data_IF_434728009743
#
_entry.id   IF_434728009743
#
_cell.length_a   1.000
_cell.length_b   1.000
_cell.length_c   1.000
_cell.angle_alpha   90.00
_cell.angle_beta   90.00
_cell.angle_gamma   90.00
#
_symmetry.space_group_name_H-M   'P 1'
#
loop_
_entity.id
_entity.type
_entity.pdbx_description
1 polymer ?
#
# COMPACT_ATOMS: atom_id res chain seq x y z
N UNK A 1 8.77 26.99 -8.45
CA UNK A 1 9.80 26.68 -7.26
C UNK A 1 9.38 25.60 -6.76
N UNK A 2 10.30 24.60 -6.34
CA UNK A 2 10.13 23.69 -5.76
C UNK A 2 9.32 23.78 -4.04
N UNK A 3 8.70 23.47 -3.52
CA UNK A 3 7.83 23.07 -2.26
C UNK A 3 8.44 22.49 -1.17
N UNK A 4 9.88 22.45 -0.80
CA UNK A 4 10.75 21.47 -0.24
C UNK A 4 9.59 21.08 0.96
N UNK A 5 9.08 22.10 2.21
CA UNK A 5 8.19 21.16 2.73
C UNK A 5 7.00 19.92 2.47
N UNK A 6 6.47 20.41 1.26
CA UNK A 6 5.34 19.81 0.48
C UNK A 6 6.12 18.36 0.03
N UNK A 7 6.93 18.77 -0.54
CA UNK A 7 7.58 17.37 -1.19
C UNK A 7 8.36 16.21 -0.26
N UNK A 8 9.40 17.00 0.65
CA UNK A 8 9.29 15.84 1.79
C UNK A 8 8.14 15.17 2.82
N UNK A 9 6.98 16.44 3.19
CA UNK A 9 6.32 15.39 3.44
C UNK A 9 5.37 14.06 2.80
N UNK A 10 5.34 14.54 1.38
CA UNK A 10 5.09 13.52 0.23
C UNK A 10 5.92 12.04 0.56
N UNK A 11 7.27 13.07 0.57
CA UNK A 11 8.49 11.53 0.27
C UNK A 11 7.66 10.92 1.82
N UNK A 12 8.06 10.71 3.04
CA UNK A 12 8.23 10.80 4.29
C UNK A 12 6.33 9.76 4.20
N UNK A 13 5.70 10.23 3.64
CA UNK A 13 4.23 9.27 3.03
C UNK A 13 4.37 8.13 2.41
N UNK A 14 5.24 8.68 1.43
CA UNK A 14 5.44 7.60 0.57
C UNK A 14 6.43 6.23 0.91
N UNK A 15 7.41 6.47 1.43
CA UNK A 15 8.59 5.82 2.24
C UNK A 15 7.87 4.58 3.58
N UNK A 16 6.95 5.49 4.38
CA UNK A 16 6.63 5.23 5.73
C UNK A 16 4.99 3.67 4.60
N UNK A 17 4.32 4.01 3.92
CA UNK A 17 3.20 3.38 3.38
C UNK A 17 4.44 2.41 2.50
N UNK A 18 5.45 2.39 1.62
CA UNK A 18 6.17 1.57 1.51
C UNK A 18 6.89 0.29 2.58
N UNK A 19 7.11 0.70 3.48
CA UNK A 19 7.55 0.09 4.63
C UNK A 19 6.27 -0.70 4.95
N UNK A 20 5.42 -0.39 5.48
CA UNK A 20 4.26 -1.61 5.79
C UNK A 20 3.71 -2.35 4.64
N UNK A 21 3.92 -1.51 3.25
CA UNK A 21 3.26 -2.88 1.91
C UNK A 21 4.31 -3.69 2.47
N UNK A 22 5.91 -3.32 2.58
CA UNK A 22 7.34 -4.26 2.32
C UNK A 22 6.62 -5.55 3.44
N UNK A 23 6.50 -5.09 4.74
CA UNK A 23 6.29 -5.79 5.26
C UNK A 23 5.28 -7.08 5.00
N UNK A 24 3.95 -6.38 4.75
CA UNK A 24 2.65 -7.21 4.29
C UNK A 24 3.01 -8.19 2.89
N UNK A 25 3.73 -7.44 2.38
CA UNK A 25 4.13 -8.21 0.77
C UNK A 25 5.36 -9.57 1.08
N UNK A 26 5.65 -8.99 2.33
CA UNK A 26 7.29 -10.22 2.26
C UNK A 26 6.31 -11.42 2.69
N UNK A 27 5.31 -11.17 3.81
CA UNK A 27 4.61 -12.32 4.03
C UNK A 27 3.91 -13.64 3.14
N UNK A 28 3.92 -13.00 1.83
CA UNK A 28 3.69 -14.20 0.59
C UNK A 28 4.97 -15.11 0.23
N UNK A 29 5.99 -14.47 0.87
CA UNK A 29 7.15 -15.44 1.06
C UNK A 29 7.27 -16.16 2.54
N UNK A 30 7.36 -15.93 3.41
CA UNK A 30 8.01 -16.55 4.10
C UNK A 30 6.03 -16.88 5.20
N UNK A 31 5.09 -16.82 5.01
CA UNK A 31 3.86 -17.32 5.66
C UNK A 31 2.53 -17.29 4.70
N UNK A 32 3.13 -18.25 3.37
CA UNK A 32 1.63 -18.28 2.27
C UNK A 32 0.72 -18.83 2.78
N UNK A 33 0.30 -19.45 4.03
CA UNK A 33 -0.75 -20.02 4.24
C UNK A 33 -1.62 -18.74 4.95
N UNK A 34 -1.05 -16.97 5.27
CA UNK A 34 -2.01 -16.39 5.78
C UNK A 34 -2.67 -15.69 4.80
N UNK A 35 -2.04 -15.94 3.72
CA UNK A 35 -2.50 -15.38 1.69
C UNK A 35 -3.77 -16.41 1.49
N UNK A 36 -3.80 -17.63 2.08
CA UNK A 36 -4.57 -18.04 1.65
C UNK A 36 -5.95 -18.47 2.35
N UNK A 37 -5.45 -17.75 3.65
CA UNK A 37 -6.47 -17.53 5.02
C UNK A 37 -7.43 -16.37 4.80
N UNK A 38 -6.44 -15.55 4.28
CA UNK A 38 -6.96 -14.27 4.32
C UNK A 38 -7.87 -14.20 3.19
N UNK A 39 -7.51 -14.54 2.05
CA UNK A 39 -8.13 -15.08 0.42
C UNK A 39 -9.42 -15.36 0.71
N UNK A 40 -9.51 -16.95 1.71
CA UNK A 40 -10.62 -17.37 1.69
C UNK A 40 -11.59 -16.67 3.10
N UNK A 41 -11.30 -16.47 4.29
CA UNK A 41 -11.93 -16.20 5.13
C UNK A 41 -12.58 -14.71 5.08
N UNK A 42 -11.83 -13.68 4.83
CA UNK A 42 -12.17 -12.33 4.70
C UNK A 42 -12.75 -11.97 3.21
N UNK A 43 -11.84 -12.86 2.17
CA UNK A 43 -12.82 -12.41 0.67
C UNK A 43 -13.76 -13.32 0.39
N UNK A 44 -13.62 -14.59 0.80
CA UNK A 44 -14.50 -15.43 0.05
C UNK A 44 -14.17 -16.57 -0.57
N UNK A 45 -12.66 -16.13 -1.30
CA UNK A 45 -12.44 -16.66 -2.78
C UNK A 45 -11.11 -17.60 -2.31
N UNK A 46 -11.93 -19.17 -2.63
CA UNK A 46 -11.16 -20.17 -2.11
C UNK A 46 -10.76 -21.14 -3.28
N UNK A 47 -10.18 -20.33 -4.05
CA UNK A 47 -9.33 -21.11 -5.19
C UNK A 47 -7.94 -20.48 -4.71
N UNK A 48 -8.33 -19.36 -4.39
CA UNK A 48 -6.89 -18.47 -4.08
C UNK A 48 -5.97 -19.75 -2.73
N UNK A 49 -4.92 -20.47 -3.69
CA UNK A 49 -4.21 -21.52 -2.73
C UNK A 49 -3.10 -20.37 -2.34
N UNK A 50 -2.32 -21.41 -1.37
CA UNK A 50 -0.75 -21.04 -0.78
C UNK A 50 0.47 -21.06 -1.88
N UNK A 51 -0.10 -21.71 -2.97
CA UNK A 51 0.96 -22.20 -4.67
C UNK A 51 0.60 -20.75 -5.12
N UNK A 52 -0.10 -19.92 -5.13
CA UNK A 52 -0.57 -18.73 -5.57
C UNK A 52 0.67 -17.86 -4.79
N UNK A 53 0.87 -18.10 -3.84
CA UNK A 53 0.75 -16.66 -3.00
C UNK A 53 2.29 -16.05 -3.38
N UNK A 54 3.16 -16.70 -4.01
CA UNK A 54 4.36 -15.97 -4.30
C UNK A 54 4.80 -15.66 -5.43
N UNK A 55 3.89 -16.03 -6.58
CA UNK A 55 3.45 -15.22 -7.63
C UNK A 55 2.83 -14.33 -7.38
N UNK A 56 1.81 -13.86 -6.73
CA UNK A 56 1.10 -12.07 -6.16
C UNK A 56 2.23 -11.25 -5.20
N UNK A 57 2.67 -12.44 -4.53
CA UNK A 57 3.85 -11.69 -3.67
C UNK A 57 5.09 -11.12 -4.30
N UNK A 58 5.67 -11.61 -5.49
CA UNK A 58 6.51 -10.60 -6.89
C UNK A 58 5.76 -9.60 -7.11
N UNK A 59 4.68 -10.09 -7.79
CA UNK A 59 3.84 -8.91 -8.45
C UNK A 59 3.39 -7.61 -7.48
N UNK A 60 3.36 -8.06 -6.65
CA UNK A 60 3.35 -6.53 -5.58
C UNK A 60 4.67 -6.02 -4.72
N UNK A 61 5.64 -7.19 -4.42
CA UNK A 61 6.85 -6.26 -4.60
C UNK A 61 7.48 -5.35 -5.94
N UNK A 62 7.03 -5.72 -6.64
CA UNK A 62 7.57 -4.95 -8.02
C UNK A 62 6.73 -3.98 -8.27
N UNK A 63 5.11 -4.33 -7.93
CA UNK A 63 4.76 -2.94 -7.78
C UNK A 63 5.17 -1.73 -6.40
N UNK A 64 5.69 -2.18 -5.29
CA UNK A 64 5.79 -1.59 -3.67
C UNK A 64 7.22 -1.16 -4.84
N UNK A 65 8.12 -1.64 -5.63
CA UNK A 65 9.56 -1.11 -6.16
C UNK A 65 9.48 0.05 -6.72
N UNK A 66 8.17 0.44 -7.98
CA UNK A 66 7.65 1.65 -8.20
C UNK A 66 7.46 2.31 -7.95
N UNK A 67 6.23 2.25 -7.16
CA UNK A 67 6.02 3.17 -5.69
C UNK A 67 6.75 3.73 -4.92
N UNK A 68 7.78 3.18 -4.60
CA UNK A 68 8.72 3.51 -3.66
C UNK A 68 9.73 4.18 -4.39
N UNK A 69 10.31 4.31 -5.83
CA UNK A 69 10.99 5.18 -6.17
C UNK A 69 9.79 6.43 -6.93
N UNK A 70 8.88 6.58 -6.83
CA UNK A 70 7.81 7.31 -7.17
C UNK A 70 7.93 7.31 -9.14
N UNK A 71 7.80 5.90 -9.79
CA UNK A 71 7.18 5.84 -11.01
C UNK A 71 6.08 5.76 -11.46
N UNK A 72 5.29 6.51 -12.69
CA UNK A 72 4.17 5.79 -12.91
C UNK A 72 3.15 5.91 -11.41
N UNK A 73 3.53 7.26 -11.03
CA UNK A 73 2.63 7.61 -9.35
C UNK A 73 1.10 7.86 -9.49
N UNK A 74 0.62 8.02 -10.98
CA UNK A 74 -1.00 7.34 -10.70
C UNK A 74 -1.47 6.14 -10.71
N UNK A 75 -0.43 5.60 -11.68
CA UNK A 75 -1.01 4.04 -11.50
C UNK A 75 0.07 2.94 -10.10
N UNK A 76 0.77 3.28 -9.44
CA UNK A 76 1.41 3.16 -8.61
C UNK A 76 0.93 3.17 -7.19
N UNK A 77 0.77 4.84 -7.31
CA UNK A 77 -0.07 5.01 -5.69
C UNK A 77 -1.64 4.84 -6.13
N UNK A 78 -2.17 4.80 -7.03
CA UNK A 78 -3.91 4.52 -7.02
C UNK A 78 -3.73 3.03 -6.44
N UNK A 79 -2.73 1.95 -7.31
CA UNK A 79 -2.75 0.56 -7.04
C UNK A 79 -2.76 0.75 -5.23
N UNK A 80 -1.64 0.96 -4.61
CA UNK A 80 -1.02 0.55 -3.37
C UNK A 80 -2.74 1.77 -2.46
N UNK A 81 -3.14 2.47 -3.09
CA UNK A 81 -3.88 3.26 -2.19
C UNK A 81 -5.30 2.08 -1.99
N UNK A 82 -5.85 1.49 -3.28
CA UNK A 82 -6.73 0.81 -3.55
C UNK A 82 -6.63 -0.57 -2.55
N UNK A 83 -5.31 -1.10 -2.95
CA UNK A 83 -5.40 -2.52 -1.97
C UNK A 83 -5.25 -2.07 -0.60
N UNK A 84 -5.05 -0.83 0.03
CA UNK A 84 -5.19 -0.65 1.20
C UNK A 84 -6.76 -0.17 1.76
N UNK A 85 -7.65 0.17 0.35
CA UNK A 85 -8.66 0.87 0.68
C UNK A 85 -9.82 -0.66 1.01
N UNK A 86 -9.42 -1.76 0.09
CA UNK A 86 -10.09 -3.32 0.51
C UNK A 86 -9.09 -3.87 1.10
N UNK A 87 -8.06 -3.26 1.57
CA UNK A 87 -8.02 -4.24 3.37
C UNK A 87 -9.08 -3.38 4.47
N UNK A 88 -8.82 -2.35 4.36
CA UNK A 88 -10.10 -1.51 5.67
C UNK A 88 -11.22 -2.02 5.36
N UNK A 89 -11.81 -1.93 3.98
CA UNK A 89 -13.32 -2.43 3.71
C UNK A 89 -13.57 -4.00 3.95
N UNK A 90 -12.90 -4.94 4.18
CA UNK A 90 -12.93 -6.00 3.77
C UNK A 90 -12.71 -6.45 5.22
N UNK A 91 -12.29 -5.28 6.56
CA UNK A 91 -12.05 -5.73 7.70
C UNK A 91 -12.81 -4.87 8.76
N UNK A 92 -13.91 -4.08 8.26
CA UNK A 92 -15.04 -3.46 8.49
C UNK A 92 -15.13 -4.06 9.68
N UNK A 93 -15.67 -5.61 10.24
CA UNK A 93 -16.29 -5.70 10.69
C UNK A 93 -15.27 -6.56 12.40
N UNK A 94 -13.92 -6.36 12.00
CA UNK A 94 -12.78 -6.43 12.91
C UNK A 94 -12.66 -4.76 13.60
N UNK A 95 -13.01 -4.12 12.52
CA UNK A 95 -12.42 -2.27 13.08
C UNK A 95 -13.96 -2.33 13.80
N UNK A 96 -15.21 -2.84 13.71
CA UNK A 96 -16.34 -2.40 14.57
C UNK A 96 -16.26 -3.24 16.17
N UNK A 97 -15.70 -4.26 15.74
CA UNK A 97 -15.05 -5.38 17.01
C UNK A 97 -13.67 -5.09 17.70
N UNK A 98 -13.16 -3.44 17.55
CA UNK A 98 -11.94 -2.71 17.79
C UNK A 98 -12.00 -3.36 20.06
N UNK A 99 -12.88 -3.26 20.83
CA UNK A 99 -12.54 -3.97 21.76
C UNK A 99 -12.06 -5.12 22.26
N UNK A 100 -11.90 -5.93 21.10
CA UNK A 100 -11.36 -7.02 21.25
C UNK A 100 -9.71 -7.48 20.59
N UNK A 101 -8.67 -8.12 21.47
CA UNK A 101 -7.80 -8.24 20.48
C UNK A 101 -7.83 -9.18 19.50
N UNK A 102 -6.83 -9.09 18.79
CA UNK A 102 -6.04 -8.36 17.93
C UNK A 102 -6.95 -7.06 17.25
N UNK A 103 -8.23 -7.17 17.11
CA UNK A 103 -8.90 -5.89 15.97
C UNK A 103 -8.78 -4.63 16.80
N UNK A 104 -8.18 -4.18 17.83
CA UNK A 104 -8.24 -3.03 18.37
C UNK A 104 -6.89 -2.41 17.23
N UNK A 105 -5.80 -3.19 16.87
CA UNK A 105 -4.18 -3.10 16.15
C UNK A 105 -4.99 -2.65 15.00
N UNK A 106 -6.01 -3.29 14.13
CA UNK A 106 -6.76 -3.34 12.78
C UNK A 106 -7.18 -1.82 13.05
N UNK A 107 -7.31 -0.75 13.66
CA UNK A 107 -7.27 0.50 13.21
C UNK A 107 -6.39 1.18 12.75
N UNK A 108 -5.04 1.04 13.01
CA UNK A 108 -4.04 1.61 12.20
C UNK A 108 -4.00 1.38 10.20
N UNK A 109 -4.80 0.48 10.08
CA UNK A 109 -4.93 0.26 8.59
C UNK A 109 -5.86 1.77 8.14
N UNK A 110 -6.36 2.38 8.88
CA UNK A 110 -7.32 3.84 8.48
C UNK A 110 -7.04 4.92 8.28
N UNK A 111 -5.49 5.09 9.29
CA UNK A 111 -4.70 6.83 8.93
C UNK A 111 -4.23 5.93 7.73
N UNK A 112 -3.60 4.75 7.46
CA UNK A 112 -2.38 4.51 6.32
C UNK A 112 -3.34 4.48 5.07
N UNK A 113 -4.86 4.06 5.29
CA UNK A 113 -5.25 4.33 3.99
C UNK A 113 -6.01 5.88 3.79
N UNK A 114 -5.80 6.54 4.39
CA UNK A 114 -6.31 7.95 4.86
C UNK A 114 -4.72 8.52 4.21
N UNK A 115 -3.51 8.48 4.59
CA UNK A 115 -2.22 8.66 3.91
C UNK A 115 -2.21 8.36 2.35
N UNK A 116 -2.66 7.16 2.04
CA UNK A 116 -2.38 6.71 1.06
C UNK A 116 -3.23 7.39 -0.22
N UNK A 117 -4.33 7.52 0.57
CA UNK A 117 -5.64 9.09 -0.46
C UNK A 117 -5.15 10.35 -0.80
N UNK A 118 -4.61 10.53 0.35
CA UNK A 118 -3.70 11.88 0.12
C UNK A 118 -2.69 11.85 -0.34
N UNK A 119 -1.76 11.27 -0.27
CA UNK A 119 -0.62 11.36 -1.36
C UNK A 119 -1.02 10.68 -2.69
N UNK A 120 -2.22 9.63 -2.80
CA UNK A 120 -2.72 9.67 -4.38
C UNK A 120 -3.20 11.31 -5.21
N UNK A 121 -3.86 12.03 -3.83
CA UNK A 121 -4.60 13.32 -4.25
C UNK A 121 -3.64 14.35 -5.03
N UNK A 122 -2.19 14.44 -3.90
CA UNK A 122 -1.45 15.33 -4.18
C UNK A 122 -0.41 14.51 -4.89
N UNK A 123 0.08 13.16 -5.29
CA UNK A 123 0.72 13.08 -6.61
C UNK A 123 1.67 13.54 -7.24
N UNK A 124 0.87 15.23 -7.71
CA UNK A 124 1.49 15.34 -9.04
C UNK A 124 2.46 16.71 -8.31
N UNK A 125 2.23 16.86 -7.06
CA UNK A 125 3.69 17.94 -5.90
C UNK A 125 4.34 16.94 -5.34
N UNK A 126 4.50 15.47 -5.48
CA UNK A 126 5.81 14.84 -4.85
C UNK A 126 6.81 14.75 -6.11
N UNK A 127 7.66 15.88 -5.88
CA UNK A 127 9.21 16.08 -6.45
C UNK A 127 9.55 15.32 -6.45
N UNK A 128 9.96 14.68 -5.10
CA UNK A 128 11.14 13.73 -4.79
C UNK A 128 10.92 12.62 -5.29
N UNK A 129 9.92 12.28 -6.86
CA UNK A 129 9.82 10.82 -6.68
C UNK A 129 10.72 11.04 -8.41
N UNK A 130 10.76 9.87 -9.06
CA UNK A 130 11.70 9.98 -10.42
C UNK A 130 10.55 10.55 -11.17
N UNK A 131 9.43 10.17 -11.06
CA UNK A 131 8.81 10.95 -12.20
C UNK A 131 8.55 12.67 -11.81
N UNK A 132 8.16 13.51 -10.81
CA UNK A 132 8.77 14.00 -10.02
C UNK A 132 10.37 14.79 -10.37
N UNK A 133 11.00 14.56 -10.62
CA UNK A 133 12.66 14.68 -11.00
C UNK A 133 12.46 14.72 -12.72
N UNK A 134 11.92 13.59 -13.13
CA UNK A 134 11.76 13.80 -14.55
C UNK A 134 10.61 15.10 -14.94
N UNK A 135 9.65 15.56 -14.85
CA UNK A 135 9.22 16.93 -14.99
C UNK A 135 10.24 18.44 -14.79
N UNK A 136 10.96 17.99 -14.16
CA UNK A 136 11.28 19.17 -13.81
C UNK A 136 13.13 19.36 -14.75
N UNK A 137 13.20 18.62 -15.40
CA UNK A 137 14.16 18.63 -16.25
C UNK A 137 13.67 19.46 -17.59
N UNK A 138 13.61 20.54 -18.14
CA UNK A 138 13.84 21.14 -19.46
C UNK A 138 13.84 20.20 -20.21
N UNK A 139 13.32 20.04 -21.03
CA UNK A 139 13.60 19.46 -23.10
C UNK A 139 13.93 21.47 -22.97
#
# INVERSE_FOLDING_TARGET
>A
MTNIKLSASLLIIRLTIAAFFGAWASLKFYRPEWFENVFTNMYGLGFVTQDLSSYVGIAQMLLLALFTVGLWRTFSYASLALMQGAGVLGSIPNLMNYTNYPNNLMWTAVPAFGAAVALFIMRNEDSFSVDGMRKRSPE
#
